data_IF_616526938186
#
_entry.id   IF_616526938186
#
_cell.length_a   1.000
_cell.length_b   1.000
_cell.length_c   1.000
_cell.angle_alpha   90.00
_cell.angle_beta   90.00
_cell.angle_gamma   90.00
#
_symmetry.space_group_name_H-M   'P 1'
#
loop_
_entity.id
_entity.type
_entity.pdbx_description
1 polymer ?
#
# COMPACT_ATOMS: atom_id res chain seq x y z
N UNK A 1 -7.01 -22.79 1.91
CA UNK A 1 -7.33 -22.24 3.12
C UNK A 1 -8.20 -23.13 3.83
N UNK A 2 -7.71 -23.31 5.24
CA UNK A 2 -8.61 -24.89 6.26
C UNK A 2 -9.72 -23.85 6.70
N UNK A 3 -10.50 -24.64 7.11
CA UNK A 3 -12.22 -24.31 7.06
C UNK A 3 -12.29 -23.78 8.78
N UNK A 4 -11.54 -23.34 9.23
CA UNK A 4 -11.54 -22.76 10.95
C UNK A 4 -11.29 -21.33 11.15
N UNK A 5 -12.08 -20.72 11.64
CA UNK A 5 -11.40 -19.34 11.88
C UNK A 5 -10.08 -19.23 12.83
N UNK A 6 -8.84 -18.65 12.82
CA UNK A 6 -7.99 -18.27 13.40
C UNK A 6 -8.20 -17.71 15.14
N UNK A 7 -7.45 -18.44 15.75
CA UNK A 7 -7.81 -17.89 17.06
C UNK A 7 -7.63 -16.70 17.58
N UNK A 8 -8.42 -16.17 18.61
CA UNK A 8 -8.06 -14.89 18.91
C UNK A 8 -6.91 -14.15 19.48
N UNK A 9 -6.15 -15.21 20.17
CA UNK A 9 -4.76 -14.93 20.49
C UNK A 9 -3.47 -14.68 19.36
N UNK A 10 -4.26 -15.38 18.38
CA UNK A 10 -2.56 -15.31 16.80
C UNK A 10 -3.26 -13.93 16.47
N UNK A 11 -4.42 -13.30 16.31
CA UNK A 11 -4.99 -12.04 16.09
C UNK A 11 -4.32 -11.11 16.90
N UNK A 12 -4.44 -11.08 18.04
CA UNK A 12 -3.80 -10.21 18.94
C UNK A 12 -2.43 -9.95 18.64
N UNK A 13 -1.35 -11.17 18.56
CA UNK A 13 -0.17 -11.23 18.60
C UNK A 13 0.27 -10.70 16.86
N UNK A 14 -0.91 -11.03 15.54
CA UNK A 14 -0.38 -10.17 14.63
C UNK A 14 -0.76 -8.31 14.87
N UNK A 15 -1.56 -8.33 15.27
CA UNK A 15 -1.93 -6.39 15.41
C UNK A 15 -0.97 -5.86 16.42
N UNK A 16 -0.45 -6.67 17.44
CA UNK A 16 0.08 -5.10 18.39
C UNK A 16 1.53 -6.27 18.20
N UNK A 17 2.20 -7.46 18.54
CA UNK A 17 3.02 -8.00 18.74
C UNK A 17 4.10 -7.47 17.83
N UNK A 18 3.75 -7.82 16.70
CA UNK A 18 4.67 -7.69 14.93
C UNK A 18 4.92 -6.32 14.94
N UNK A 19 4.01 -5.38 14.82
CA UNK A 19 4.31 -3.81 14.16
C UNK A 19 4.86 -3.31 15.84
N UNK A 20 4.70 -4.16 16.80
CA UNK A 20 5.26 -3.24 18.45
C UNK A 20 6.90 -3.94 18.00
N UNK A 21 7.03 -5.35 17.92
CA UNK A 21 8.42 -6.00 17.43
C UNK A 21 9.27 -4.98 16.64
N UNK A 22 8.82 -4.61 15.35
CA UNK A 22 9.00 -4.59 14.23
C UNK A 22 9.99 -3.01 14.52
N UNK A 23 8.67 -2.01 15.62
CA UNK A 23 8.87 -0.70 15.72
C UNK A 23 9.91 -0.64 17.11
N UNK A 24 10.61 -1.34 17.70
CA UNK A 24 11.34 -1.62 19.28
C UNK A 24 12.70 -2.18 18.00
N UNK A 25 12.85 -3.06 17.35
CA UNK A 25 14.16 -3.41 16.82
C UNK A 25 14.42 -1.96 15.96
N UNK A 26 13.43 -1.37 15.02
CA UNK A 26 14.10 -0.20 14.30
C UNK A 26 14.65 0.95 15.25
N UNK A 27 14.02 1.25 16.44
CA UNK A 27 14.48 2.50 17.07
C UNK A 27 15.25 1.59 17.88
N UNK A 28 15.46 0.54 18.05
CA UNK A 28 17.00 0.66 19.12
C UNK A 28 18.32 0.82 18.03
N UNK A 29 17.88 0.29 16.62
CA UNK A 29 18.91 0.24 15.57
C UNK A 29 19.29 1.60 15.19
N UNK A 30 18.11 2.53 15.24
CA UNK A 30 18.57 4.41 15.07
C UNK A 30 19.46 5.07 16.25
N UNK A 31 19.16 4.37 17.70
CA UNK A 31 19.60 4.80 18.92
C UNK A 31 21.28 3.68 19.12
N UNK A 32 20.82 2.97 18.43
CA UNK A 32 22.53 2.33 18.54
C UNK A 32 23.27 2.49 17.25
N UNK A 33 22.78 3.62 16.45
CA UNK A 33 23.57 3.32 15.29
C UNK A 33 24.65 4.67 15.64
N UNK A 34 26.09 3.89 15.78
CA UNK A 34 27.25 4.54 16.12
C UNK A 34 27.74 4.31 14.85
N UNK A 35 28.09 5.35 14.23
CA UNK A 35 29.20 5.18 12.85
C UNK A 35 30.00 4.11 13.03
N UNK A 36 29.90 3.48 12.04
CA UNK A 36 30.63 2.93 11.60
C UNK A 36 32.27 2.81 11.55
N UNK A 37 33.08 3.02 12.47
CA UNK A 37 34.17 2.92 12.87
C UNK A 37 35.10 1.60 12.04
N UNK A 38 35.38 1.76 10.90
CA UNK A 38 36.75 0.67 11.08
C UNK A 38 37.72 1.18 11.45
N UNK A 39 37.92 0.53 12.04
CA UNK A 39 39.14 0.27 12.87
C UNK A 39 39.89 1.35 13.56
N UNK A 40 39.15 1.79 14.66
CA UNK A 40 39.38 2.93 15.46
C UNK A 40 40.04 4.11 14.64
N UNK A 41 40.38 4.64 13.74
CA UNK A 41 41.26 4.96 12.94
C UNK A 41 40.56 6.09 12.07
N UNK A 42 39.65 5.38 11.12
CA UNK A 42 38.92 5.96 9.59
C UNK A 42 37.43 6.17 10.24
N UNK A 43 37.39 7.22 10.34
CA UNK A 43 36.24 8.09 10.34
C UNK A 43 35.67 8.01 9.01
N UNK A 44 34.10 7.61 9.02
CA UNK A 44 33.77 7.19 7.77
C UNK A 44 33.11 8.71 7.67
N UNK A 45 33.06 9.35 6.07
CA UNK A 45 32.84 10.59 5.41
C UNK A 45 31.36 10.54 5.84
N UNK A 46 31.04 11.90 6.07
CA UNK A 46 29.58 12.12 6.26
C UNK A 46 28.64 11.57 4.88
N UNK A 47 28.98 11.79 3.78
CA UNK A 47 28.71 11.52 2.22
C UNK A 47 28.27 10.21 2.44
N UNK A 48 28.69 9.50 2.62
CA UNK A 48 28.73 8.09 3.46
C UNK A 48 27.26 7.43 3.74
N UNK A 49 27.46 8.22 4.81
CA UNK A 49 26.14 7.86 6.14
C UNK A 49 24.82 8.56 5.16
N UNK A 50 25.18 9.78 4.27
CA UNK A 50 24.05 10.36 3.58
C UNK A 50 23.42 9.61 2.40
N UNK A 51 24.44 8.90 2.03
CA UNK A 51 23.91 7.93 0.43
C UNK A 51 23.12 6.37 1.62
N UNK A 52 24.08 5.98 2.06
CA UNK A 52 23.34 4.87 3.08
C UNK A 52 22.34 5.26 3.08
N UNK A 53 21.51 6.32 3.98
CA UNK A 53 20.21 6.64 4.64
C UNK A 53 19.17 6.74 3.26
N UNK A 54 20.44 7.64 2.56
CA UNK A 54 19.32 7.72 1.32
C UNK A 54 18.62 6.23 0.18
N UNK A 55 19.35 5.53 0.24
CA UNK A 55 18.98 4.20 -0.22
C UNK A 55 18.21 3.30 0.54
N UNK A 56 18.38 3.76 1.99
CA UNK A 56 17.24 2.95 2.65
C UNK A 56 16.30 3.56 3.05
N UNK A 57 16.19 4.81 2.79
CA UNK A 57 14.55 5.74 2.63
C UNK A 57 14.18 5.25 1.31
N UNK A 58 14.76 5.50 0.02
CA UNK A 58 13.92 5.09 -1.43
C UNK A 58 13.55 4.17 -1.30
N UNK A 59 13.36 3.01 -0.79
CA UNK A 59 12.14 1.50 -0.62
C UNK A 59 11.10 2.18 0.66
N UNK A 60 11.51 2.89 1.12
CA UNK A 60 10.22 3.12 2.02
C UNK A 60 9.43 4.37 1.56
N UNK A 61 10.23 5.14 0.90
CA UNK A 61 9.66 6.40 -0.16
C UNK A 61 8.31 5.86 -1.31
N UNK A 62 9.39 4.89 -2.01
CA UNK A 62 8.19 4.05 -2.75
C UNK A 62 6.62 3.77 -2.71
N UNK A 63 6.54 3.32 -1.91
CA UNK A 63 5.53 3.40 -0.78
C UNK A 63 4.51 4.23 -1.01
N UNK A 64 4.57 5.62 -0.19
CA UNK A 64 3.76 7.06 -0.23
C UNK A 64 3.48 7.13 -1.27
N UNK A 65 4.55 7.24 -2.19
CA UNK A 65 4.46 7.83 -3.33
C UNK A 65 3.63 7.23 -4.38
N UNK A 66 3.39 5.86 -4.25
CA UNK A 66 2.39 5.25 -4.84
C UNK A 66 1.14 4.95 -4.47
N UNK A 67 0.66 5.52 -3.33
CA UNK A 67 -0.52 5.80 -2.72
C UNK A 67 -0.95 7.81 -2.95
N UNK A 68 -0.03 8.43 -3.15
CA UNK A 68 -0.43 9.74 -3.72
C UNK A 68 -0.66 9.98 -5.08
N UNK A 69 0.48 8.65 -6.17
CA UNK A 69 -0.07 9.16 -7.15
C UNK A 69 -1.30 8.50 -7.54
N UNK A 70 -1.93 7.20 -6.72
CA UNK A 70 -3.14 6.45 -6.68
C UNK A 70 -4.01 7.62 -6.46
N UNK A 71 -3.87 8.28 -5.22
CA UNK A 71 -4.89 9.91 -4.73
C UNK A 71 -5.20 10.65 -5.88
N UNK A 72 -4.20 11.15 -6.60
CA UNK A 72 -4.05 12.17 -7.87
C UNK A 72 -4.58 11.62 -8.86
N UNK A 73 -4.72 10.07 -9.28
CA UNK A 73 -5.19 9.55 -10.75
C UNK A 73 -6.31 9.78 -10.20
N UNK A 74 -6.73 9.74 -9.03
CA UNK A 74 -8.40 9.18 -8.89
C UNK A 74 -9.28 10.62 -8.82
N UNK A 75 -10.30 10.92 -9.87
CA UNK A 75 -11.48 11.88 -9.33
C UNK A 75 -11.61 11.63 -8.19
N UNK A 76 -12.25 12.63 -7.52
CA UNK A 76 -13.09 13.20 -6.25
C UNK A 76 -12.90 13.66 -4.88
N UNK A 77 -13.77 13.33 -3.88
CA UNK A 77 -13.20 14.33 -2.83
C UNK A 77 -12.05 13.75 -1.68
N UNK A 78 -11.39 13.72 -1.42
CA UNK A 78 -10.45 13.71 -0.25
C UNK A 78 -10.82 12.38 -0.29
N UNK A 79 -11.88 12.08 0.99
CA UNK A 79 -12.32 11.42 1.76
C UNK A 79 -13.01 9.86 0.91
N UNK A 80 -13.36 10.39 -0.27
CA UNK A 80 -13.53 9.43 -1.52
C UNK A 80 -12.96 8.28 -1.48
N UNK A 81 -11.84 9.32 -2.48
CA UNK A 81 -10.41 8.54 -2.90
C UNK A 81 -9.43 7.47 -1.73
N UNK A 82 -9.81 8.17 -0.45
CA UNK A 82 -9.14 7.29 0.75
C UNK A 82 -10.38 5.46 0.70
N UNK A 83 -11.29 6.47 0.68
CA UNK A 83 -12.44 5.03 0.36
C UNK A 83 -12.23 4.63 0.33
N UNK A 84 -11.89 4.48 -1.53
CA UNK A 84 -11.60 3.84 -2.94
C UNK A 84 -10.68 3.28 -2.42
N UNK A 85 -9.13 3.69 -2.09
CA UNK A 85 -8.37 3.02 -2.14
C UNK A 85 -7.99 2.08 -0.71
N UNK A 86 -8.52 2.24 0.27
CA UNK A 86 -8.38 1.38 1.42
C UNK A 86 -9.80 0.33 1.45
N UNK A 87 -10.45 0.10 0.12
CA UNK A 87 -11.29 -0.64 -0.40
C UNK A 87 -10.63 -1.88 -1.12
N UNK A 88 -10.52 -3.35 -1.00
CA UNK A 88 -10.20 -4.74 -1.85
C UNK A 88 -10.88 -4.26 -3.05
N UNK A 89 -9.69 -4.93 -3.83
CA UNK A 89 -10.50 -4.90 -5.67
C UNK A 89 -11.73 -6.10 -5.35
N UNK A 90 -12.67 -5.42 -5.92
CA UNK A 90 -14.01 -6.81 -5.92
C UNK A 90 -13.49 -8.23 -6.75
N UNK A 91 -12.66 -7.98 -7.63
CA UNK A 91 -11.90 -9.38 -8.16
C UNK A 91 -10.78 -9.94 -7.89
N UNK A 92 -10.95 -9.81 -6.22
CA UNK A 92 -10.61 -11.03 -5.30
C UNK A 92 -11.55 -11.24 -4.91
N UNK A 93 -11.94 -12.55 -5.22
CA UNK A 93 -13.08 -13.24 -4.92
C UNK A 93 -13.18 -13.91 -3.32
N UNK A 94 -13.55 -12.79 -2.62
CA UNK A 94 -13.54 -13.34 -0.98
C UNK A 94 -14.85 -14.26 -1.23
N UNK A 95 -14.61 -14.98 -0.64
CA UNK A 95 -15.62 -16.21 -0.81
C UNK A 95 -16.42 -15.95 0.49
N UNK A 96 -17.81 -14.91 0.49
CA UNK A 96 -18.42 -15.01 1.14
C UNK A 96 -19.12 -13.46 1.72
N UNK A 97 -19.86 -13.10 0.47
CA UNK A 97 -21.00 -11.87 1.18
C UNK A 97 -20.63 -10.80 1.09
N UNK A 98 -19.68 -10.25 0.66
CA UNK A 98 -19.45 -7.94 0.77
C UNK A 98 -19.34 -7.64 -0.35
N UNK A 99 -19.77 -8.49 -1.73
CA UNK A 99 -19.38 -7.98 -3.10
C UNK A 99 -21.20 -6.99 -3.68
N UNK A 100 -22.19 -7.46 -3.06
CA UNK A 100 -22.93 -6.81 -2.88
C UNK A 100 -23.14 -4.90 -1.92
N UNK A 101 -22.34 -4.63 -1.20
CA UNK A 101 -22.59 -3.85 -0.71
C UNK A 101 -21.62 -2.38 -0.86
N UNK A 102 -20.70 -2.55 -1.57
CA UNK A 102 -19.72 -1.21 -2.18
C UNK A 102 -19.99 -0.99 -3.36
N UNK A 103 -20.91 0.36 -3.07
CA UNK A 103 -21.57 0.97 -3.95
C UNK A 103 -20.41 1.63 -4.97
N UNK A 104 -18.94 1.62 -4.60
CA UNK A 104 -17.65 1.93 -5.33
C UNK A 104 -17.60 0.70 -6.55
N UNK A 105 -17.69 -0.70 -6.24
CA UNK A 105 -17.56 -1.84 -7.38
C UNK A 105 -18.89 -1.92 -8.35
N UNK A 106 -20.24 -1.31 -8.25
CA UNK A 106 -21.17 -1.00 -9.18
C UNK A 106 -20.78 0.58 -9.93
N UNK A 107 -19.98 1.29 -9.76
CA UNK A 107 -19.61 2.46 -10.44
C UNK A 107 -18.41 2.28 -11.30
N UNK A 108 -17.59 1.14 -10.74
CA UNK A 108 -16.30 0.96 -11.89
C UNK A 108 -16.67 -0.17 -13.03
N UNK A 109 -17.69 -1.14 -12.36
CA UNK A 109 -18.39 -1.67 -13.40
C UNK A 109 -19.26 -0.88 -14.44
N UNK A 110 -20.12 0.00 -13.67
CA UNK A 110 -20.60 1.14 -14.66
C UNK A 110 -19.90 1.58 -15.68
N UNK A 111 -19.05 2.22 -15.65
CA UNK A 111 -17.95 3.02 -15.90
C UNK A 111 -17.18 2.18 -17.24
N UNK A 112 -16.60 0.94 -17.20
CA UNK A 112 -16.34 -0.08 -17.82
C UNK A 112 -17.58 -0.13 -18.97
N UNK A 113 -18.52 -0.86 -18.33
CA UNK A 113 -19.82 -0.99 -19.36
C UNK A 113 -20.07 0.33 -20.61
N UNK A 114 -20.02 1.54 -19.87
CA UNK A 114 -20.35 2.91 -20.49
C UNK A 114 -18.98 3.28 -21.62
N UNK A 115 -18.02 2.59 -20.80
CA UNK A 115 -17.41 2.89 -21.89
C UNK A 115 -17.03 2.26 -23.65
N UNK A 116 -17.31 0.54 -22.92
CA UNK A 116 -17.10 -0.60 -24.17
C UNK A 116 -18.58 -0.06 -25.24
N UNK A 117 -19.58 0.62 -24.03
CA UNK A 117 -20.88 1.13 -25.31
C UNK A 117 -20.32 1.88 -26.27
N UNK A 118 -19.72 3.15 -25.74
CA UNK A 118 -18.97 4.16 -26.42
C UNK A 118 -18.15 3.72 -27.88
N UNK A 119 -17.38 2.90 -27.36
CA UNK A 119 -16.20 2.16 -28.08
C UNK A 119 -17.08 1.58 -29.50
N UNK A 120 -17.98 0.97 -28.96
CA UNK A 120 -18.72 0.34 -29.90
C UNK A 120 -19.49 1.00 -31.19
N UNK A 121 -20.62 1.94 -30.17
CA UNK A 121 -21.09 3.41 -30.92
C UNK A 121 -20.19 3.78 -32.06
N UNK A 122 -19.02 4.48 -31.69
CA UNK A 122 -18.25 4.51 -32.41
C UNK A 122 -17.61 4.15 -33.61
N UNK A 123 -17.92 2.62 -33.55
CA UNK A 123 -17.67 1.42 -34.99
C UNK A 123 -19.00 1.48 -35.79
N UNK A 124 -19.83 1.90 -35.41
CA UNK A 124 -21.17 1.40 -35.92
C UNK A 124 -21.65 2.93 -36.95
N UNK A 125 -20.82 4.54 -36.89
CA UNK A 125 -21.43 5.29 -37.10
C UNK A 125 -20.43 5.85 -38.36
N UNK A 126 -19.21 5.21 -38.64
CA UNK A 126 -17.86 5.11 -39.25
C UNK A 126 -18.48 4.05 -40.53
N UNK A 127 -19.62 3.75 -40.82
CA UNK A 127 -20.20 2.98 -41.82
C UNK A 127 -20.90 4.13 -42.66
#
# INVERSE_FOLDING_TARGET
MIGYKPVFFIKWCWMILTPGICAGIFLFFLIKYKPLKYNNVYTYPDWGYGIGWFMAMSSMVCIPLGMIWKIWTTPGTFSERMKKLTTPSPDLKMRGKLNALSPYAANDAKLKVDAKISTISEKETHF
#
